data_IF_319962937528
#
_entry.id   IF_319962937528
#
_cell.length_a   1.000
_cell.length_b   1.000
_cell.length_c   1.000
_cell.angle_alpha   90.00
_cell.angle_beta   90.00
_cell.angle_gamma   90.00
#
_symmetry.space_group_name_H-M   'P 1'
#
loop_
_entity.id
_entity.type
_entity.pdbx_description
1 polymer ?
#
# COMPACT_ATOMS: atom_id res chain seq x y z
N UNK A 1 7.46 12.96 25.15
CA UNK A 1 8.33 13.22 24.93
C UNK A 1 8.30 13.14 23.89
N UNK A 2 9.24 14.11 23.11
CA UNK A 2 10.05 14.17 22.03
C UNK A 2 10.67 13.50 21.47
N UNK A 3 10.34 12.32 20.00
CA UNK A 3 10.58 11.49 19.36
C UNK A 3 12.03 11.91 19.12
N UNK A 4 12.75 10.84 19.24
CA UNK A 4 15.21 11.23 18.88
C UNK A 4 14.63 11.52 17.24
N UNK A 5 15.45 12.47 16.26
CA UNK A 5 15.40 12.67 15.50
C UNK A 5 16.14 11.61 14.97
N UNK A 6 15.67 10.84 13.59
CA UNK A 6 16.24 9.94 12.98
C UNK A 6 17.41 10.50 12.14
N UNK A 7 18.89 10.13 12.92
CA UNK A 7 20.05 10.35 12.17
C UNK A 7 19.89 9.41 10.54
N UNK A 8 20.16 10.70 9.76
CA UNK A 8 20.24 10.08 8.21
C UNK A 8 21.10 9.02 7.60
N UNK A 9 20.97 8.64 8.29
CA UNK A 9 22.26 7.37 7.70
C UNK A 9 22.00 7.15 5.62
N UNK A 10 22.58 7.97 5.54
CA UNK A 10 22.81 7.31 4.10
C UNK A 10 24.08 6.47 3.69
N UNK A 11 23.35 5.70 3.35
CA UNK A 11 24.10 4.55 2.70
C UNK A 11 25.21 5.20 1.45
N UNK A 12 26.36 4.80 1.04
CA UNK A 12 27.06 4.76 0.41
C UNK A 12 26.20 4.46 -1.05
N UNK A 13 26.22 5.19 -2.35
CA UNK A 13 25.23 4.57 -3.48
C UNK A 13 25.65 4.05 -4.04
N UNK A 14 25.31 2.56 -4.41
CA UNK A 14 25.78 1.80 -5.11
C UNK A 14 24.87 1.53 -6.41
N UNK A 15 25.83 1.28 -7.70
CA UNK A 15 25.05 1.25 -8.88
C UNK A 15 24.14 0.16 -9.31
N UNK A 16 23.07 0.23 -9.57
CA UNK A 16 21.89 -0.82 -9.89
C UNK A 16 22.54 -1.53 -11.08
N UNK A 17 22.82 -2.84 -11.32
CA UNK A 17 23.50 -3.61 -11.84
C UNK A 17 22.61 -4.52 -12.28
N UNK A 18 22.60 -5.71 -13.41
CA UNK A 18 21.88 -6.93 -12.92
C UNK A 18 22.36 -8.13 -12.09
N UNK A 19 23.58 -7.49 -11.81
CA UNK A 19 24.42 -8.69 -10.83
C UNK A 19 23.80 -8.57 -9.33
N UNK A 20 23.71 -6.65 -9.47
CA UNK A 20 22.81 -6.65 -7.78
C UNK A 20 21.44 -7.32 -7.91
N UNK A 21 20.38 -7.13 -8.74
CA UNK A 21 19.70 -7.60 -8.77
C UNK A 21 19.18 -8.76 -8.66
N UNK A 22 20.20 -9.63 -9.08
CA UNK A 22 20.31 -11.51 -8.87
C UNK A 22 20.75 -11.80 -7.70
N UNK A 23 21.59 -11.20 -6.52
CA UNK A 23 21.78 -11.02 -5.51
C UNK A 23 20.53 -11.26 -4.73
N UNK A 24 19.75 -10.69 -5.06
CA UNK A 24 18.34 -10.23 -3.95
C UNK A 24 17.82 -11.85 -3.77
N UNK A 25 17.73 -11.71 -2.75
CA UNK A 25 16.72 -13.32 -2.35
C UNK A 25 15.50 -13.26 -3.30
N UNK A 26 15.02 -14.40 -3.81
CA UNK A 26 13.87 -14.12 -4.40
C UNK A 26 12.84 -14.92 -3.40
N UNK A 27 11.35 -14.75 -3.71
CA UNK A 27 10.50 -15.61 -2.20
C UNK A 27 11.05 -16.73 -2.16
N UNK A 28 11.05 -17.50 -0.87
CA UNK A 28 10.81 -18.85 -0.63
C UNK A 28 9.57 -19.53 -1.25
N UNK A 29 10.13 -21.04 -2.30
CA UNK A 29 9.20 -21.51 -2.73
C UNK A 29 8.27 -22.15 -1.71
N UNK A 30 8.81 -22.52 -0.58
CA UNK A 30 8.39 -23.41 0.42
C UNK A 30 7.81 -22.69 1.22
N UNK A 31 6.63 -22.98 1.66
CA UNK A 31 5.96 -21.94 2.57
C UNK A 31 4.13 -21.64 1.97
N UNK A 32 3.63 -21.47 3.26
CA UNK A 32 2.22 -20.89 2.75
C UNK A 32 2.56 -19.40 2.57
N UNK A 33 0.99 -19.10 1.93
CA UNK A 33 1.36 -17.31 2.10
C UNK A 33 1.68 -16.07 2.86
N UNK A 34 1.18 -16.98 4.35
CA UNK A 34 1.62 -16.29 6.04
C UNK A 34 3.48 -16.03 5.72
N UNK A 35 4.06 -17.00 4.61
CA UNK A 35 5.47 -16.49 4.85
C UNK A 35 6.07 -15.66 4.33
N UNK A 36 5.37 -15.55 3.14
CA UNK A 36 5.58 -14.22 1.43
C UNK A 36 5.34 -12.97 1.77
N UNK A 37 4.63 -12.91 3.37
CA UNK A 37 4.23 -11.32 3.78
C UNK A 37 3.29 -10.58 3.48
N UNK A 38 2.47 -9.72 4.14
CA UNK A 38 1.40 -9.23 3.70
C UNK A 38 1.40 -7.84 3.38
N UNK A 39 1.02 -7.29 2.42
CA UNK A 39 1.22 -5.91 1.71
C UNK A 39 -0.24 -5.40 1.76
N UNK A 40 -0.07 -4.63 2.12
CA UNK A 40 -1.24 -3.32 2.26
C UNK A 40 -1.26 -2.47 1.33
N UNK A 41 -2.03 -1.66 0.37
CA UNK A 41 -1.93 -0.47 -0.63
C UNK A 41 -3.03 0.06 -0.10
N UNK A 42 -3.09 1.28 0.01
CA UNK A 42 -4.05 2.57 0.71
C UNK A 42 -3.31 3.58 -0.16
N UNK A 43 -5.00 4.15 -1.06
CA UNK A 43 -5.11 5.14 -1.80
C UNK A 43 -6.26 5.24 -3.33
N UNK A 44 -6.05 6.10 -3.38
CA UNK A 44 -7.20 6.46 -4.75
C UNK A 44 -8.35 7.13 -4.68
N UNK A 45 -8.56 7.75 -5.51
CA UNK A 45 -10.41 8.45 -5.44
C UNK A 45 -10.88 7.85 -6.56
N UNK A 46 -12.10 8.35 -7.16
CA UNK A 46 -13.29 8.04 -7.61
C UNK A 46 -12.46 8.34 -8.89
N UNK A 47 -11.47 8.81 -9.09
CA UNK A 47 -10.70 9.35 -10.76
C UNK A 47 -9.55 8.63 -10.69
N UNK A 48 -8.95 7.80 -10.07
CA UNK A 48 -7.38 7.43 -9.59
C UNK A 48 -7.21 6.32 -9.44
N UNK A 49 -8.25 6.07 -9.06
CA UNK A 49 -8.27 4.39 -8.59
C UNK A 49 -7.00 3.56 -9.58
N UNK A 50 -6.86 3.82 -10.62
CA UNK A 50 -5.80 2.57 -11.65
C UNK A 50 -4.46 3.34 -10.84
N UNK A 51 -3.99 3.99 -9.78
CA UNK A 51 -2.56 4.06 -9.21
C UNK A 51 -2.54 2.65 -8.22
N UNK A 52 -4.18 2.62 -7.77
CA UNK A 52 -3.74 1.82 -6.68
C UNK A 52 -3.66 0.07 -7.40
N UNK A 53 -4.40 0.10 -8.63
CA UNK A 53 -4.40 -1.39 -8.78
C UNK A 53 -3.09 -1.46 -9.27
N UNK A 54 -2.56 -0.66 -10.13
CA UNK A 54 -0.80 -0.64 -10.55
C UNK A 54 0.18 -1.43 -9.46
N UNK A 55 -0.15 -0.67 -8.45
CA UNK A 55 0.59 -0.98 -7.22
C UNK A 55 0.50 -2.40 -6.36
N UNK A 56 -0.99 -2.44 -6.79
CA UNK A 56 -0.93 -3.75 -6.22
C UNK A 56 -0.83 -4.84 -7.09
N UNK A 57 -0.69 -5.11 -7.89
CA UNK A 57 -0.79 -6.03 -9.45
C UNK A 57 1.33 -6.43 -8.95
N UNK A 58 1.87 -4.58 -8.71
CA UNK A 58 3.14 -4.70 -8.86
C UNK A 58 3.70 -5.90 -7.32
N UNK A 59 2.37 -5.04 -6.55
CA UNK A 59 3.49 -6.13 -5.17
C UNK A 59 3.18 -7.70 -5.22
N UNK A 60 1.96 -8.14 -5.69
CA UNK A 60 1.30 -9.55 -6.13
C UNK A 60 3.39 -10.00 -6.87
N UNK A 61 3.31 -9.37 -8.26
CA UNK A 61 4.68 -9.75 -9.09
C UNK A 61 5.94 -9.67 -8.66
N UNK A 62 5.90 -8.48 -7.24
CA UNK A 62 6.96 -8.66 -6.66
C UNK A 62 7.12 -10.12 -5.67
N UNK A 63 6.20 -10.89 -5.31
CA UNK A 63 6.02 -11.84 -4.55
C UNK A 63 4.87 -12.04 -3.80
N UNK A 64 4.28 -10.93 -3.01
CA UNK A 64 3.27 -10.30 -2.07
C UNK A 64 2.73 -11.84 -1.85
N UNK A 65 2.74 -12.53 -0.45
CA UNK A 65 2.07 -13.73 -0.43
C UNK A 65 0.57 -12.94 0.21
N UNK A 66 0.10 -12.58 0.52
CA UNK A 66 -1.70 -11.68 1.24
C UNK A 66 -1.20 -10.07 0.49
N UNK A 67 -2.40 -9.79 -0.45
CA UNK A 67 -2.36 -8.64 -0.99
C UNK A 67 -3.98 -7.74 0.26
N UNK A 68 -4.05 -7.27 0.42
CA UNK A 68 -4.82 -6.00 0.81
C UNK A 68 -5.10 -4.64 0.00
N UNK A 69 -5.95 -3.98 -0.23
CA UNK A 69 -6.75 -2.74 -0.95
C UNK A 69 -7.15 -1.84 -0.09
N UNK A 70 -6.81 -0.91 0.37
CA UNK A 70 -7.93 -0.01 0.82
C UNK A 70 -7.89 1.07 0.26
N UNK A 71 -8.82 1.75 -0.52
CA UNK A 71 -9.33 2.95 -1.42
C UNK A 71 -11.09 3.37 -0.96
N UNK A 72 -11.29 4.17 -1.31
CA UNK A 72 -12.37 4.99 -1.50
C UNK A 72 -13.76 4.18 -1.66
N UNK A 73 -15.20 4.58 -0.70
CA UNK A 73 -16.02 3.39 -0.59
C UNK A 73 -16.91 3.13 -2.08
N UNK A 74 -16.83 3.87 -3.04
CA UNK A 74 -17.57 4.07 -4.11
C UNK A 74 -16.82 2.85 -5.12
N UNK A 75 -15.90 2.89 -4.80
CA UNK A 75 -14.48 2.58 -5.37
C UNK A 75 -14.13 0.90 -5.47
N UNK A 76 -14.54 0.92 -4.17
CA UNK A 76 -13.88 -0.67 -3.49
C UNK A 76 -14.71 -2.05 -4.24
N UNK A 77 -15.67 -1.91 -4.82
CA UNK A 77 -16.60 -2.93 -5.14
C UNK A 77 -15.48 -3.36 -6.75
N UNK A 78 -15.37 -2.08 -7.67
CA UNK A 78 -14.50 -2.43 -8.69
C UNK A 78 -13.43 -3.05 -8.59
N UNK A 79 -12.83 -1.98 -7.34
CA UNK A 79 -10.96 -2.80 -7.01
C UNK A 79 -11.55 -4.52 -6.97
N UNK A 80 -12.59 -4.66 -6.15
CA UNK A 80 -12.60 -6.57 -5.77
C UNK A 80 -12.75 -7.06 -6.90
N UNK A 81 -13.36 -6.71 -7.95
CA UNK A 81 -13.93 -7.44 -8.94
C UNK A 81 -12.48 -7.45 -9.95
N UNK A 82 -11.45 -6.73 -10.23
CA UNK A 82 -10.35 -6.15 -10.57
C UNK A 82 -9.00 -7.55 -10.11
N UNK A 83 -9.01 -7.35 -8.72
CA UNK A 83 -8.40 -7.82 -8.41
C UNK A 83 -8.73 -9.03 -7.45
N UNK A 84 -9.09 -10.52 -8.17
CA UNK A 84 -9.77 -10.95 -7.13
C UNK A 84 -9.06 -11.67 -6.07
N UNK A 85 -7.74 -11.66 -6.18
CA UNK A 85 -7.04 -12.08 -5.32
C UNK A 85 -6.29 -11.41 -3.86
N UNK A 86 -7.00 -9.92 -4.19
CA UNK A 86 -6.91 -9.30 -3.18
C UNK A 86 -8.21 -8.87 -2.08
N UNK A 87 -7.76 -8.69 -0.93
CA UNK A 87 -9.16 -8.14 0.24
C UNK A 87 -9.05 -6.46 -0.08
N UNK A 88 -9.81 -6.58 -0.17
CA UNK A 88 -10.39 -4.89 -0.46
C UNK A 88 -11.38 -4.78 0.66
N UNK A 89 -10.97 -3.37 0.97
CA UNK A 89 -11.58 -2.53 2.36
C UNK A 89 -11.78 -0.97 1.86
N UNK A 90 -13.18 -1.22 2.21
CA UNK A 90 -13.73 0.28 1.27
C UNK A 90 -13.93 0.92 2.48
N UNK A 91 -13.19 2.56 2.23
CA UNK A 91 -12.46 3.60 3.43
C UNK A 91 -14.32 4.39 3.15
N UNK A 92 -14.61 5.69 4.39
CA UNK A 92 -14.57 6.54 3.47
C UNK A 92 -14.37 7.87 3.29
N UNK A 93 -14.68 8.57 1.95
CA UNK A 93 -14.71 9.27 1.38
C UNK A 93 -15.55 10.12 1.87
N UNK A 94 -14.44 11.78 1.14
CA UNK A 94 -15.44 12.51 1.04
C UNK A 94 -16.01 13.10 -0.44
N UNK A 95 -16.84 14.18 -0.43
CA UNK A 95 -17.54 14.64 -1.45
C UNK A 95 -16.79 14.99 -3.01
N UNK A 96 -15.87 15.11 -2.55
CA UNK A 96 -15.19 15.31 -3.72
C UNK A 96 -14.20 14.22 -3.93
N UNK A 97 -14.41 12.90 -3.20
CA UNK A 97 -13.90 11.57 -4.68
C UNK A 97 -13.16 11.03 -3.48
N UNK A 98 -11.95 12.02 -2.28
CA UNK A 98 -10.82 11.51 -2.05
C UNK A 98 -11.44 10.85 -0.37
N UNK A 99 -10.46 9.62 -0.12
CA UNK A 99 -10.60 9.38 1.23
C UNK A 99 -10.64 9.97 2.48
N UNK A 100 -11.49 10.39 3.31
CA UNK A 100 -11.73 11.21 4.23
C UNK A 100 -10.78 10.64 5.34
N UNK A 101 -10.54 12.22 5.66
CA UNK A 101 -9.72 12.01 7.18
C UNK A 101 -10.57 10.73 8.42
N UNK A 102 -11.78 10.63 8.29
CA UNK A 102 -12.41 9.92 8.99
C UNK A 102 -12.10 8.83 8.99
N UNK A 103 -11.20 8.14 8.23
CA UNK A 103 -10.31 6.69 7.87
C UNK A 103 -9.40 6.11 8.46
N UNK A 104 -8.64 7.33 9.23
CA UNK A 104 -7.46 7.36 9.55
C UNK A 104 -7.28 6.07 10.89
N UNK A 105 -8.14 6.06 11.27
CA UNK A 105 -8.58 4.86 12.71
C UNK A 105 -8.34 3.52 12.08
N UNK A 106 -9.01 3.18 10.80
CA UNK A 106 -9.05 1.87 10.40
C UNK A 106 -7.91 1.94 9.65
N UNK A 107 -7.46 2.70 9.08
CA UNK A 107 -6.18 2.58 8.49
C UNK A 107 -4.73 2.21 9.19
N UNK A 108 -4.85 2.77 10.47
CA UNK A 108 -4.00 2.31 11.36
C UNK A 108 -4.32 0.71 11.36
N UNK A 109 -5.72 0.50 11.93
CA UNK A 109 -5.07 -0.80 12.63
C UNK A 109 -4.98 -2.14 11.08
N UNK A 110 -5.33 -1.68 10.17
CA UNK A 110 -4.94 -2.48 8.38
C UNK A 110 -3.49 -2.62 8.92
N UNK A 111 -2.38 -1.40 8.95
CA UNK A 111 -1.78 -1.01 8.51
C UNK A 111 -0.36 -1.76 9.97
N UNK A 112 -0.95 -2.25 11.22
CA UNK A 112 -0.29 -2.54 12.07
C UNK A 112 -0.62 -4.38 11.96
N UNK A 113 -1.37 -4.75 11.02
CA UNK A 113 -1.72 -5.78 10.91
C UNK A 113 -0.66 -6.37 9.22
N UNK A 114 -0.27 -5.49 8.70
CA UNK A 114 0.36 -5.77 7.47
C UNK A 114 2.04 -6.14 7.85
N UNK A 115 2.84 -6.58 6.92
CA UNK A 115 4.14 -6.34 6.99
C UNK A 115 4.68 -5.60 6.53
N UNK A 116 3.81 -4.96 5.01
CA UNK A 116 4.66 -3.59 4.53
C UNK A 116 3.14 -2.69 4.01
N UNK A 117 3.42 -1.73 4.08
CA UNK A 117 2.53 -0.62 3.92
C UNK A 117 3.02 0.40 3.00
N UNK A 118 2.39 0.72 1.21
CA UNK A 118 2.29 1.28 0.67
C UNK A 118 1.52 1.98 0.60
N UNK A 119 1.47 3.71 1.11
CA UNK A 119 0.22 4.94 1.17
C UNK A 119 0.50 5.70 0.02
N UNK A 120 -0.45 6.66 -0.39
CA UNK A 120 -0.41 7.53 -1.31
C UNK A 120 -0.79 7.51 -2.71
N UNK A 121 -0.54 6.31 -3.61
CA UNK A 121 -0.82 6.15 -5.08
C UNK A 121 -2.39 6.67 -5.40
N UNK A 122 -2.22 7.61 -5.98
CA UNK A 122 -3.54 8.44 -6.49
C UNK A 122 -4.29 9.04 -5.58
N UNK A 123 -4.02 9.14 -4.22
CA UNK A 123 -4.49 9.63 -3.10
C UNK A 123 -4.80 11.31 -3.78
N UNK A 124 -6.17 12.11 -3.85
CA UNK A 124 -6.38 13.10 -3.73
C UNK A 124 -7.00 14.37 -2.64
N UNK A 125 -6.87 15.71 -2.63
CA UNK A 125 -6.94 16.41 -1.74
C UNK A 125 -5.90 16.51 -0.65
N UNK A 126 -5.07 17.59 -0.67
CA UNK A 126 -3.35 17.51 0.43
C UNK A 126 -4.56 17.32 1.89
N UNK A 127 -5.38 18.62 1.71
CA UNK A 127 -5.77 18.67 3.22
C UNK A 127 -6.56 17.62 3.88
N UNK A 128 -7.24 16.68 3.20
CA UNK A 128 -7.63 15.20 4.13
C UNK A 128 -6.41 14.49 4.29
N UNK A 129 -5.43 14.46 2.83
CA UNK A 129 -4.12 13.61 3.15
C UNK A 129 -3.26 14.29 4.39
N UNK A 130 -3.37 14.71 4.43
CA UNK A 130 -2.51 15.36 5.54
C UNK A 130 -2.83 15.15 6.81
N UNK A 131 -3.84 15.17 7.28
CA UNK A 131 -5.17 14.61 7.62
C UNK A 131 -5.25 13.23 8.51
N UNK A 132 -4.97 12.98 7.47
CA UNK A 132 -5.04 11.54 7.62
C UNK A 132 -3.74 10.75 8.51
N UNK A 133 -2.41 11.56 8.47
CA UNK A 133 -1.53 11.21 8.90
C UNK A 133 -0.97 11.68 10.43
#
# INVERSE_FOLDING_TARGET
>A
MPRPAHEKHRPDPTIVTPEVLRAWQLPEPEGGKNARGSVLVIGGSTETLGAVLLAAEAAMRAGAGKLQVATVGSMAGFAAQTLPEALVRALPETDGGAIAAAAADTVRELAEAADAVLIGPGMADKEETQAFG
#
